data_IF_925851940053
#
_entry.id   IF_925851940053
#
_cell.length_a   1.000
_cell.length_b   1.000
_cell.length_c   1.000
_cell.angle_alpha   90.00
_cell.angle_beta   90.00
_cell.angle_gamma   90.00
#
_symmetry.space_group_name_H-M   'P 1'
#
loop_
_entity.id
_entity.type
_entity.pdbx_description
1 polymer ?
#
# COMPACT_ATOMS: atom_id res chain seq x y z
N UNK A 1 12.72 13.01 -0.76
CA UNK A 1 11.38 11.62 -0.31
C UNK A 1 10.78 12.30 0.41
N UNK A 2 9.74 11.33 -0.14
CA UNK A 2 8.35 12.27 0.40
C UNK A 2 7.59 11.22 1.30
N UNK A 3 6.69 12.17 2.27
CA UNK A 3 5.79 11.49 3.33
C UNK A 3 4.56 11.52 2.46
N UNK A 4 3.97 10.39 2.55
CA UNK A 4 3.00 10.11 2.01
C UNK A 4 1.95 8.94 2.90
N UNK A 5 0.72 9.08 3.01
CA UNK A 5 -0.32 8.47 3.72
C UNK A 5 -1.35 7.57 2.20
N UNK A 6 -0.96 6.59 2.50
CA UNK A 6 -2.25 5.75 2.33
C UNK A 6 -3.27 4.72 2.33
N UNK A 7 -4.44 5.23 2.15
CA UNK A 7 -5.41 4.45 2.10
C UNK A 7 -5.77 3.05 1.12
N UNK A 8 -6.09 1.76 1.56
CA UNK A 8 -6.20 0.76 0.85
C UNK A 8 -8.15 0.62 1.55
N UNK A 9 -8.93 0.39 0.30
CA UNK A 9 -10.26 0.35 0.75
C UNK A 9 -9.84 -1.58 0.62
N UNK A 10 -10.48 -2.39 1.44
CA UNK A 10 -10.69 -3.94 1.01
C UNK A 10 -11.95 -4.48 0.74
N UNK A 11 -12.18 -5.55 0.06
CA UNK A 11 -13.46 -6.01 0.32
C UNK A 11 -13.82 -6.98 1.08
N UNK A 12 -14.79 -7.29 1.46
CA UNK A 12 -15.04 -8.21 2.64
C UNK A 12 -14.30 -9.48 2.48
N UNK A 13 -13.63 -10.11 3.59
CA UNK A 13 -13.15 -10.71 3.63
C UNK A 13 -11.90 -11.19 3.51
N UNK A 14 -11.48 -10.59 2.53
CA UNK A 14 -10.01 -9.57 1.85
C UNK A 14 -8.87 -9.67 2.42
N UNK A 15 -9.09 -9.41 3.62
CA UNK A 15 -7.82 -9.10 4.82
C UNK A 15 -6.75 -9.77 4.40
N UNK A 16 -6.86 -11.07 4.79
CA UNK A 16 -5.64 -12.08 4.90
C UNK A 16 -5.10 -12.30 3.85
N UNK A 17 -5.74 -12.64 2.93
CA UNK A 17 -5.12 -12.60 1.61
C UNK A 17 -4.12 -11.11 1.13
N UNK A 18 -5.18 -10.04 1.50
CA UNK A 18 -3.48 -9.02 1.21
C UNK A 18 -2.72 -8.95 2.53
N UNK A 19 -2.87 -8.97 3.26
CA UNK A 19 -1.82 -9.24 4.50
C UNK A 19 -0.81 -10.28 3.97
N UNK A 20 -1.45 -11.47 3.23
CA UNK A 20 -0.40 -12.55 3.00
C UNK A 20 0.30 -12.03 2.12
N UNK A 21 -0.27 -11.09 0.93
CA UNK A 21 0.87 -10.65 -0.09
C UNK A 21 1.56 -9.60 0.44
N UNK A 22 1.19 -8.73 1.23
CA UNK A 22 2.15 -7.83 2.07
C UNK A 22 2.74 -8.11 2.51
N UNK A 23 3.19 -9.70 3.35
CA UNK A 23 4.33 -10.04 4.09
C UNK A 23 4.86 -11.22 2.98
N UNK A 24 4.43 -11.05 1.83
CA UNK A 24 5.37 -12.07 1.19
C UNK A 24 6.76 -11.86 0.60
N UNK A 25 7.49 -12.54 0.38
CA UNK A 25 8.61 -11.90 -0.36
C UNK A 25 8.36 -10.92 -1.79
N UNK A 26 7.58 -11.65 -2.67
CA UNK A 26 7.29 -10.99 -3.86
C UNK A 26 6.31 -9.44 -3.16
N UNK A 27 5.89 -9.10 -2.29
CA UNK A 27 4.88 -8.32 -2.04
C UNK A 27 6.44 -7.31 -1.52
N UNK A 28 7.26 -7.81 -0.58
CA UNK A 28 8.38 -6.73 0.32
C UNK A 28 9.19 -6.24 -0.75
N UNK A 29 9.60 -6.88 -1.91
CA UNK A 29 10.54 -7.10 -2.49
C UNK A 29 9.87 -6.12 -3.81
N UNK A 30 8.67 -5.57 -4.13
CA UNK A 30 7.92 -4.51 -4.57
C UNK A 30 8.22 -3.45 -4.26
N UNK A 31 7.68 -3.53 -2.70
CA UNK A 31 7.50 -2.11 -1.99
C UNK A 31 8.81 -1.42 -1.75
N UNK A 32 10.16 -2.15 -1.71
CA UNK A 32 10.68 -1.56 -1.42
C UNK A 32 11.64 -1.44 -2.58
N UNK A 33 10.80 -1.22 -4.24
CA UNK A 33 11.45 -0.52 -5.24
C UNK A 33 10.43 0.96 -4.86
N UNK A 34 9.67 1.26 -4.24
CA UNK A 34 9.33 2.85 -4.10
C UNK A 34 9.42 3.33 -2.12
N UNK A 35 9.20 2.62 -1.41
CA UNK A 35 9.44 3.42 0.08
C UNK A 35 10.69 2.55 0.59
N UNK A 36 10.77 3.64 1.86
CA UNK A 36 11.81 2.66 3.16
C UNK A 36 10.37 2.02 3.68
N UNK A 37 10.41 0.76 3.96
CA UNK A 37 10.20 -0.01 4.47
C UNK A 37 10.43 -0.03 6.27
N UNK A 38 11.57 0.36 6.35
CA UNK A 38 11.76 0.48 8.08
C UNK A 38 11.30 1.87 8.58
N UNK A 39 10.79 2.68 7.93
CA UNK A 39 10.08 4.10 8.02
C UNK A 39 8.45 3.80 8.07
N UNK A 40 8.18 2.75 7.78
CA UNK A 40 6.80 3.02 7.21
C UNK A 40 6.00 2.63 8.67
N UNK A 41 4.57 3.21 8.38
CA UNK A 41 3.64 2.92 10.02
C UNK A 41 2.53 2.55 9.41
N UNK A 42 2.04 1.10 9.70
CA UNK A 42 0.89 0.82 9.14
C UNK A 42 -0.10 0.67 10.29
N UNK A 43 -1.40 0.71 9.48
CA UNK A 43 -2.36 0.33 10.40
C UNK A 43 -4.07 -0.15 9.90
N UNK A 44 -4.34 -0.47 10.85
CA UNK A 44 -5.47 -1.59 10.03
C UNK A 44 -7.02 -0.74 10.68
N UNK A 45 -7.91 -0.68 9.89
CA UNK A 45 -9.59 -0.76 10.90
C UNK A 45 -9.72 -1.59 11.80
N UNK A 46 -10.61 -1.21 12.45
CA UNK A 46 -11.18 -2.43 13.62
C UNK A 46 -11.94 -3.51 12.35
N UNK A 47 -12.92 -2.96 11.54
CA UNK A 47 -13.45 -4.02 10.94
C UNK A 47 -12.83 -4.89 9.63
N UNK A 48 -11.42 -4.43 9.54
CA UNK A 48 -10.37 -4.91 8.37
C UNK A 48 -10.86 -5.01 7.41
N UNK A 49 -11.67 -4.02 7.12
CA UNK A 49 -12.13 -2.98 5.65
C UNK A 49 -11.23 -1.88 5.17
N UNK A 50 -10.59 -1.46 5.64
CA UNK A 50 -9.31 -0.39 5.71
C UNK A 50 -7.99 -0.90 6.24
N UNK A 51 -7.06 -0.31 5.19
CA UNK A 51 -5.42 -0.50 5.89
C UNK A 51 -5.04 0.73 5.29
N UNK A 52 -4.30 0.70 6.03
CA UNK A 52 -3.56 3.05 6.70
C UNK A 52 -2.34 2.26 6.43
N UNK A 53 -1.17 3.38 5.44
CA UNK A 53 0.64 2.93 5.73
C UNK A 53 0.70 4.79 5.69
N UNK A 54 1.49 5.29 6.59
CA UNK A 54 2.11 6.31 6.41
C UNK A 54 3.53 5.67 6.26
N UNK A 55 3.95 6.44 4.35
CA UNK A 55 5.01 6.05 3.97
C UNK A 55 5.45 6.91 3.54
N UNK A 56 7.35 6.64 3.76
CA UNK A 56 8.59 7.30 3.35
C UNK A 56 9.00 6.93 1.76
N UNK A 57 8.29 7.61 0.79
CA UNK A 57 8.29 7.15 -0.58
C UNK A 57 9.55 8.02 -1.27
N UNK A 58 10.26 6.83 -2.04
CA UNK A 58 11.76 7.49 -2.64
C UNK A 58 11.28 7.34 -4.64
N UNK A 59 10.34 6.78 -4.84
CA UNK A 59 9.97 6.33 -6.09
C UNK A 59 8.70 6.31 -6.12
N UNK A 60 8.03 7.94 -6.70
CA UNK A 60 6.65 7.78 -6.40
C UNK A 60 5.84 7.17 -7.76
N UNK A 61 6.27 7.56 -8.90
CA UNK A 61 6.00 6.62 -10.40
C UNK A 61 5.84 4.99 -9.70
N UNK A 62 6.58 4.52 -8.58
CA UNK A 62 6.38 3.21 -8.67
C UNK A 62 5.41 2.83 -7.88
N UNK A 63 5.27 3.35 -6.98
CA UNK A 63 4.43 3.57 -6.12
C UNK A 63 2.70 3.54 -6.53
N UNK A 64 2.66 4.99 -7.44
CA UNK A 64 1.48 4.44 -8.57
C UNK A 64 1.22 3.35 -9.41
N UNK A 65 2.57 2.82 -9.78
CA UNK A 65 1.87 1.83 -10.53
C UNK A 65 1.72 0.69 -9.67
N UNK A 66 2.31 0.26 -8.49
CA UNK A 66 2.02 -0.72 -7.87
C UNK A 66 0.66 -1.07 -7.07
N UNK A 67 -0.26 0.38 -7.26
CA UNK A 67 -1.37 0.50 -6.70
C UNK A 67 -2.48 0.78 -7.95
N UNK A 68 -1.94 1.32 -9.27
CA UNK A 68 -3.10 1.09 -9.90
C UNK A 68 -3.37 0.33 -10.98
N UNK A 69 -2.43 -0.88 -10.58
CA UNK A 69 -2.88 -1.98 -11.34
C UNK A 69 -1.77 -2.36 -12.76
N UNK A 70 -1.10 -1.03 -12.81
CA UNK A 70 0.30 -1.19 -13.55
C UNK A 70 1.93 -1.83 -13.32
N UNK A 71 1.76 -2.44 -11.65
CA UNK A 71 2.78 -3.82 -11.42
C UNK A 71 1.86 -4.83 -11.63
N UNK A 72 2.47 -5.58 -12.95
CA UNK A 72 1.81 -6.94 -12.85
C UNK A 72 2.26 -8.19 -11.72
N UNK A 73 2.92 -7.74 -10.41
CA UNK A 73 2.95 -8.23 -9.29
C UNK A 73 2.27 -8.23 -8.54
N UNK A 74 1.63 -7.04 -8.66
CA UNK A 74 0.47 -6.38 -7.27
C UNK A 74 -0.84 -6.63 -8.10
N UNK A 75 -0.88 -6.30 -9.70
CA UNK A 75 -2.02 -6.46 -10.11
C UNK A 75 -3.15 -7.47 -10.02
N UNK A 76 -2.61 -8.46 -9.72
CA UNK A 76 -3.38 -10.17 -9.63
C UNK A 76 -4.41 -9.88 -7.97
N UNK A 77 -3.41 -9.85 -7.31
CA UNK A 77 -3.98 -9.70 -6.07
C UNK A 77 -4.98 -8.39 -5.84
N UNK A 78 -4.39 -6.94 -6.54
CA UNK A 78 -5.37 -6.37 -6.31
C UNK A 78 -7.20 -6.32 -6.79
N UNK A 79 -6.80 -7.32 -7.92
CA UNK A 79 -8.10 -7.49 -8.59
C UNK A 79 -8.93 -7.95 -7.55
N UNK A 80 -8.34 -9.06 -6.65
CA UNK A 80 -9.67 -9.71 -5.50
C UNK A 80 -9.74 -9.43 -4.35
N UNK A 81 -8.65 -8.06 -4.25
CA UNK A 81 -8.86 -8.01 -2.24
C UNK A 81 -9.14 -6.36 -2.20
N UNK A 82 -9.05 -5.41 -3.39
CA UNK A 82 -9.00 -4.28 -3.31
C UNK A 82 -10.33 -3.85 -4.09
N UNK A 83 -10.80 -2.54 -3.20
CA UNK A 83 -12.39 -1.66 -3.60
C UNK A 83 -11.72 -0.83 -4.39
N UNK A 84 -10.55 -0.22 -3.35
CA UNK A 84 -10.64 1.41 -4.13
C UNK A 84 -9.19 1.46 -3.15
N UNK A 85 -8.06 3.07 -3.44
CA UNK A 85 -7.50 3.34 -2.80
C UNK A 85 -7.27 5.11 -2.92
N UNK A 86 -6.32 5.51 -2.07
CA UNK A 86 -6.80 7.03 -1.61
C UNK A 86 -4.89 7.17 -1.62
N UNK A 87 -4.60 8.21 -1.68
CA UNK A 87 -2.81 8.65 -1.66
C UNK A 87 -3.02 10.20 -1.18
N UNK A 88 -2.28 10.38 -0.04
CA UNK A 88 -2.12 11.35 0.56
C UNK A 88 -0.98 11.91 0.72
N UNK A 89 -0.67 13.04 -0.22
CA UNK A 89 1.02 13.92 -0.10
C UNK A 89 0.72 14.87 0.74
N UNK A 90 1.77 14.11 2.29
CA UNK A 90 1.87 14.66 3.59
C UNK A 90 2.84 16.06 3.31
N UNK A 91 2.58 16.97 4.06
CA UNK A 91 3.67 18.25 3.83
C UNK A 91 3.35 18.82 5.81
N UNK A 92 4.34 19.05 6.02
CA UNK A 92 4.58 19.25 7.90
C UNK A 92 4.56 20.85 7.71
N UNK A 93 3.39 20.72 8.79
CA UNK A 93 2.92 22.22 9.11
C UNK A 93 4.16 23.28 10.20
N UNK A 94 3.95 24.00 9.96
CA UNK A 94 4.74 24.69 10.88
C UNK A 94 4.27 25.47 11.80
#
# INVERSE_FOLDING_TARGET
MQDMLVVVKLKEGAFEKFMGFMQSDAGIVERKKFVDVTKSVPAVAPDKRAFLAKLVVHNIDAMHAFLDGSNPVSKPIWDEVMDSYEIYELKKTS
#
